data_IF_267670413301
#
_entry.id   IF_267670413301
#
_cell.length_a   1.000
_cell.length_b   1.000
_cell.length_c   1.000
_cell.angle_alpha   90.00
_cell.angle_beta   90.00
_cell.angle_gamma   90.00
#
_symmetry.space_group_name_H-M   'P 1'
#
loop_
_entity.id
_entity.type
_entity.pdbx_description
1 polymer ?
#
# COMPACT_ATOMS: atom_id res chain seq x y z
N UNK A 1 11.39 32.49 48.37
CA UNK A 1 9.84 32.51 47.22
C UNK A 1 10.28 32.84 45.77
N UNK A 2 9.84 31.74 45.52
CA UNK A 2 9.61 31.54 43.52
C UNK A 2 7.95 30.57 43.54
N UNK A 3 7.05 31.43 42.62
CA UNK A 3 5.75 31.24 43.51
C UNK A 3 5.39 30.59 41.87
N UNK A 4 5.35 29.16 41.47
CA UNK A 4 4.93 28.28 40.01
C UNK A 4 3.39 29.04 40.09
N UNK A 5 3.20 30.15 39.25
CA UNK A 5 1.15 30.11 38.88
C UNK A 5 1.42 29.87 37.49
N UNK A 6 0.58 28.85 37.32
CA UNK A 6 0.26 28.14 36.12
C UNK A 6 -1.24 28.47 36.35
N UNK A 7 -1.78 29.28 35.19
CA UNK A 7 -2.73 29.69 35.41
C UNK A 7 -3.77 28.71 34.60
N UNK A 8 -4.57 27.43 35.08
CA UNK A 8 -5.50 26.43 34.09
C UNK A 8 -7.00 27.02 34.27
N UNK A 9 -7.42 27.04 32.94
CA UNK A 9 -8.76 27.10 32.33
C UNK A 9 -8.87 26.16 31.58
N UNK A 10 -8.31 24.67 31.56
CA UNK A 10 -8.87 23.88 30.76
C UNK A 10 -9.32 22.67 31.75
N UNK A 11 -10.16 22.59 31.50
CA UNK A 11 -11.14 21.43 32.53
C UNK A 11 -11.04 19.86 31.83
N UNK A 12 -10.29 18.69 32.20
CA UNK A 12 -10.31 17.51 31.48
C UNK A 12 -11.36 16.82 32.16
N UNK A 13 -12.28 16.65 31.20
CA UNK A 13 -13.47 15.45 31.90
C UNK A 13 -12.68 14.08 31.91
N UNK A 14 -12.82 13.90 32.77
CA UNK A 14 -11.83 12.12 33.21
C UNK A 14 -11.82 11.83 34.42
N UNK A 15 -11.23 12.59 35.68
CA UNK A 15 -11.36 11.51 36.73
C UNK A 15 -9.58 11.71 37.45
N UNK A 16 -8.49 12.28 36.24
CA UNK A 16 -7.47 12.44 36.53
C UNK A 16 -6.83 13.32 37.40
N UNK A 17 -6.52 13.60 38.47
CA UNK A 17 -6.04 14.69 39.67
C UNK A 17 -4.54 14.76 39.07
N UNK A 18 -4.07 15.88 38.70
CA UNK A 18 -2.85 16.08 38.26
C UNK A 18 -2.09 15.76 40.38
N UNK A 19 -0.87 14.97 40.44
CA UNK A 19 -0.29 15.07 41.43
C UNK A 19 0.47 16.26 41.54
N UNK A 20 0.60 16.72 42.93
CA UNK A 20 1.65 17.89 43.49
C UNK A 20 2.86 17.85 42.94
N UNK A 21 3.42 19.23 43.04
CA UNK A 21 4.95 19.46 42.46
C UNK A 21 5.78 19.08 43.44
N UNK A 22 6.32 17.81 43.30
CA UNK A 22 7.43 17.77 44.67
C UNK A 22 8.57 16.70 44.33
N UNK A 23 9.84 17.05 45.22
CA UNK A 23 11.18 16.66 44.31
C UNK A 23 10.96 15.19 44.18
N UNK A 24 12.27 14.59 42.94
CA UNK A 24 11.63 13.38 42.36
C UNK A 24 11.66 12.42 43.43
N UNK A 25 12.02 12.14 44.41
CA UNK A 25 12.04 11.20 45.19
C UNK A 25 10.60 10.43 45.85
N UNK A 26 9.48 11.91 45.89
CA UNK A 26 8.25 11.67 45.96
C UNK A 26 7.42 10.86 45.38
N UNK A 27 7.70 11.36 43.73
CA UNK A 27 6.88 10.79 42.69
C UNK A 27 7.18 9.34 42.43
N UNK A 28 8.28 8.41 42.93
CA UNK A 28 8.05 7.42 42.69
C UNK A 28 7.27 6.21 43.49
N UNK A 29 6.69 6.29 44.63
CA UNK A 29 5.82 5.61 45.52
C UNK A 29 4.67 5.61 45.04
N UNK A 30 4.00 6.33 44.38
CA UNK A 30 2.51 6.53 44.08
C UNK A 30 2.64 5.97 42.39
N UNK A 31 3.73 5.81 41.68
CA UNK A 31 3.52 5.51 40.27
C UNK A 31 3.61 3.71 40.56
N UNK A 32 4.51 3.56 41.91
CA UNK A 32 5.14 1.84 41.93
C UNK A 32 3.59 1.23 42.27
N UNK A 33 2.72 1.94 43.03
CA UNK A 33 1.45 1.89 43.68
C UNK A 33 0.27 1.24 42.44
N UNK A 34 0.22 2.09 41.64
CA UNK A 34 -0.41 2.59 40.18
C UNK A 34 0.15 1.16 39.54
N UNK A 35 1.31 0.88 39.29
CA UNK A 35 1.57 -0.10 38.10
C UNK A 35 1.15 -1.48 38.64
N UNK A 36 1.88 -1.74 40.43
CA UNK A 36 0.98 -2.72 41.01
C UNK A 36 -0.72 -2.83 40.84
N UNK A 37 -1.31 -2.06 41.29
CA UNK A 37 -2.87 -1.87 40.78
C UNK A 37 -3.30 -2.36 39.18
N UNK A 38 -2.53 -1.63 38.15
CA UNK A 38 -3.03 -2.62 37.11
C UNK A 38 -2.34 -3.90 36.79
N UNK A 39 -1.83 -4.28 36.92
CA UNK A 39 -1.14 -5.76 37.14
C UNK A 39 -2.26 -6.54 38.21
N UNK A 40 -2.41 -6.09 39.21
CA UNK A 40 -3.54 -6.72 39.81
C UNK A 40 -4.64 -7.17 38.65
N UNK A 41 -5.06 -5.89 38.02
CA UNK A 41 -6.15 -6.02 37.12
C UNK A 41 -5.82 -6.94 35.84
N UNK A 42 -4.98 -6.77 35.87
CA UNK A 42 -4.41 -7.92 34.09
C UNK A 42 -4.36 -9.46 34.29
N UNK A 43 -4.45 -10.11 35.93
CA UNK A 43 -4.75 -10.90 36.29
C UNK A 43 -6.19 -11.82 36.59
N UNK A 44 -6.89 -11.25 36.32
CA UNK A 44 -8.28 -11.53 36.56
C UNK A 44 -9.68 -11.64 35.28
N UNK A 45 -8.39 -11.74 34.27
CA UNK A 45 -9.24 -12.46 33.21
C UNK A 45 -9.44 -13.26 32.65
N UNK A 46 -10.99 -14.19 32.56
CA UNK A 46 -10.93 -15.23 32.85
C UNK A 46 -10.54 -15.97 31.09
N UNK A 47 -9.62 -16.73 31.28
CA UNK A 47 -8.92 -17.49 30.42
C UNK A 47 -10.08 -18.23 29.27
N UNK A 48 -10.60 -17.96 28.61
CA UNK A 48 -11.56 -18.08 27.59
C UNK A 48 -11.18 -18.67 26.21
N UNK A 49 -11.02 -20.34 27.24
CA UNK A 49 -10.06 -21.48 26.17
C UNK A 49 -11.55 -21.38 25.25
N UNK A 50 -11.98 -20.63 24.13
CA UNK A 50 -12.36 -21.04 23.01
C UNK A 50 -11.56 -22.20 22.20
N UNK A 51 -11.58 -23.51 22.31
CA UNK A 51 -11.62 -23.85 21.32
C UNK A 51 -12.91 -24.07 20.69
N UNK A 52 -13.17 -23.24 19.66
CA UNK A 52 -13.32 -23.56 18.63
C UNK A 52 -13.33 -23.66 17.40
N UNK A 53 -13.23 -25.04 16.82
CA UNK A 53 -12.92 -25.43 15.55
C UNK A 53 -14.43 -26.10 15.20
N UNK A 54 -15.15 -25.40 15.15
CA UNK A 54 -16.64 -25.89 14.48
C UNK A 54 -17.50 -25.56 13.63
N UNK A 55 -17.34 -25.04 12.30
CA UNK A 55 -18.13 -24.42 11.65
C UNK A 55 -17.34 -22.85 11.03
N UNK A 56 -17.02 -22.76 10.26
CA UNK A 56 -16.64 -21.23 8.97
C UNK A 56 -18.16 -21.12 8.98
N UNK A 57 -18.66 -19.83 9.22
CA UNK A 57 -20.20 -19.43 9.55
C UNK A 57 -20.07 -19.58 7.39
N UNK A 58 -21.63 -20.20 7.18
CA UNK A 58 -21.60 -20.22 5.35
C UNK A 58 -21.66 -19.34 4.71
N UNK A 59 -21.98 -17.73 5.97
CA UNK A 59 -21.41 -16.64 4.74
C UNK A 59 -19.71 -16.68 4.78
N UNK A 60 -18.79 -16.73 5.78
CA UNK A 60 -17.63 -17.09 5.70
C UNK A 60 -17.47 -18.16 4.20
N UNK A 61 -17.61 -19.01 4.44
CA UNK A 61 -17.27 -20.13 3.59
C UNK A 61 -17.76 -19.45 1.50
N UNK A 62 -18.70 -19.05 1.87
CA UNK A 62 -19.67 -18.21 0.87
C UNK A 62 -18.86 -17.13 0.49
N UNK A 63 -18.30 -16.08 0.98
CA UNK A 63 -17.17 -15.14 0.40
C UNK A 63 -15.85 -15.53 0.57
N UNK A 64 -15.45 -16.78 0.96
CA UNK A 64 -14.31 -17.42 0.31
C UNK A 64 -14.06 -17.89 -1.01
N UNK A 65 -15.38 -18.61 -1.10
CA UNK A 65 -15.86 -18.93 -2.84
C UNK A 65 -16.08 -18.20 -3.89
N UNK A 66 -16.65 -16.64 -3.33
CA UNK A 66 -16.68 -16.01 -4.08
C UNK A 66 -15.20 -14.91 -4.60
N UNK A 67 -14.81 -14.69 -3.17
CA UNK A 67 -13.44 -14.19 -3.28
C UNK A 67 -12.21 -15.05 -4.27
N UNK A 68 -12.31 -16.27 -4.14
CA UNK A 68 -11.45 -17.01 -4.92
C UNK A 68 -11.79 -17.78 -6.09
N UNK A 69 -13.14 -17.85 -6.48
CA UNK A 69 -13.42 -17.34 -8.15
C UNK A 69 -13.64 -15.92 -8.98
N UNK A 70 -13.23 -15.44 -7.98
CA UNK A 70 -12.68 -13.82 -8.50
C UNK A 70 -11.49 -13.87 -8.75
N UNK A 71 -10.53 -14.07 -8.20
CA UNK A 71 -9.04 -14.18 -7.93
C UNK A 71 -9.04 -14.74 -9.29
N UNK A 72 -9.51 -16.54 -9.77
CA UNK A 72 -8.95 -17.18 -10.68
C UNK A 72 -9.62 -16.47 -12.28
N UNK A 73 -10.79 -15.87 -11.92
CA UNK A 73 -10.95 -15.16 -12.82
C UNK A 73 -9.91 -13.78 -13.39
N UNK A 74 -10.02 -13.09 -12.48
CA UNK A 74 -9.03 -12.01 -12.52
C UNK A 74 -7.52 -12.46 -13.08
N UNK A 75 -6.96 -13.31 -12.51
CA UNK A 75 -5.87 -14.04 -13.12
C UNK A 75 -5.93 -14.60 -14.70
N UNK A 76 -7.12 -14.88 -15.10
CA UNK A 76 -7.47 -15.59 -15.83
C UNK A 76 -7.64 -14.24 -17.22
N UNK A 77 -8.28 -13.30 -16.22
CA UNK A 77 -7.71 -11.75 -17.78
C UNK A 77 -7.14 -11.55 -18.08
N UNK A 78 -6.25 -11.54 -16.54
CA UNK A 78 -4.50 -10.62 -16.78
C UNK A 78 -3.60 -11.81 -17.64
N UNK A 79 -4.05 -12.93 -17.85
CA UNK A 79 -3.32 -13.72 -18.68
C UNK A 79 -3.69 -13.86 -20.38
N UNK A 80 -5.02 -13.72 -20.32
CA UNK A 80 -5.98 -13.71 -21.52
C UNK A 80 -5.86 -12.07 -22.25
N UNK A 81 -5.03 -11.30 -21.55
CA UNK A 81 -5.58 -9.69 -22.37
C UNK A 81 -4.25 -9.82 -23.52
N UNK A 82 -3.03 -10.05 -22.85
CA UNK A 82 -1.82 -10.25 -24.31
C UNK A 82 -2.25 -11.11 -25.69
N UNK A 83 -3.01 -12.16 -25.22
CA UNK A 83 -3.58 -12.57 -26.67
C UNK A 83 -4.76 -12.28 -27.14
N UNK A 84 -5.75 -11.61 -26.83
CA UNK A 84 -6.98 -10.95 -27.24
C UNK A 84 -6.49 -9.46 -27.48
N UNK A 85 -5.17 -8.58 -26.65
CA UNK A 85 -5.18 -7.29 -27.30
C UNK A 85 -4.66 -7.37 -28.81
N UNK A 86 -4.09 -8.63 -29.46
CA UNK A 86 -3.52 -8.34 -30.42
C UNK A 86 -4.53 -8.90 -31.71
N UNK A 87 -5.88 -9.63 -31.41
CA UNK A 87 -6.90 -10.09 -31.99
C UNK A 87 -7.47 -8.67 -32.13
N UNK A 88 -7.90 -8.54 -31.04
CA UNK A 88 -8.45 -7.08 -30.79
C UNK A 88 -8.33 -6.09 -31.79
N UNK A 89 -6.94 -6.13 -32.15
CA UNK A 89 -6.33 -4.75 -33.15
C UNK A 89 -6.13 -4.91 -34.21
N UNK A 90 -6.21 -6.10 -34.25
CA UNK A 90 -6.57 -6.74 -36.07
C UNK A 90 -7.39 -6.45 -36.09
N UNK A 91 -8.68 -6.86 -35.53
CA UNK A 91 -9.76 -6.78 -35.85
C UNK A 91 -10.58 -5.31 -36.11
N UNK A 92 -10.04 -4.23 -34.97
CA UNK A 92 -9.92 -2.87 -35.33
C UNK A 92 -9.40 -2.31 -36.57
N UNK A 93 -8.59 -2.49 -36.47
CA UNK A 93 -7.79 -1.97 -37.67
C UNK A 93 -8.67 -1.98 -38.91
N UNK A 94 -9.52 -3.46 -39.32
CA UNK A 94 -10.52 -3.22 -40.94
C UNK A 94 -11.84 -2.96 -40.34
N UNK A 95 -12.11 -2.24 -39.18
CA UNK A 95 -13.81 -1.83 -38.82
C UNK A 95 -13.37 0.09 -39.46
N UNK A 96 -13.51 0.31 -40.42
CA UNK A 96 -13.59 1.86 -40.37
C UNK A 96 -14.36 2.70 -39.67
N UNK A 97 -13.80 3.74 -39.53
CA UNK A 97 -14.24 4.09 -38.31
C UNK A 97 -15.47 5.24 -38.99
N UNK A 98 -16.99 5.16 -38.04
CA UNK A 98 -18.20 5.67 -38.50
C UNK A 98 -17.43 7.20 -38.10
N UNK A 99 -17.58 7.91 -39.05
CA UNK A 99 -17.52 9.34 -39.59
C UNK A 99 -18.00 10.04 -38.50
N UNK A 100 -17.67 10.19 -36.91
CA UNK A 100 -18.18 11.12 -36.41
C UNK A 100 -17.92 12.87 -36.68
N UNK A 101 -18.80 13.31 -36.64
CA UNK A 101 -18.70 14.75 -36.86
C UNK A 101 -17.52 15.52 -36.27
N UNK A 102 -16.78 15.69 -36.49
CA UNK A 102 -15.48 17.00 -36.11
C UNK A 102 -16.46 18.57 -35.61
N UNK A 103 -16.43 18.30 -33.65
CA UNK A 103 -16.60 19.56 -33.51
C UNK A 103 -15.11 19.75 -33.03
N UNK A 104 -15.02 21.18 -33.67
CA UNK A 104 -13.70 21.82 -33.26
C UNK A 104 -13.34 21.92 -31.67
N UNK A 105 -12.68 20.94 -30.81
CA UNK A 105 -12.43 21.28 -29.32
C UNK A 105 -10.68 21.44 -30.05
N UNK A 106 -10.23 22.53 -30.34
CA UNK A 106 -8.28 22.35 -30.30
C UNK A 106 -7.76 21.19 -29.31
N UNK A 107 -8.30 21.80 -27.90
CA UNK A 107 -7.47 21.00 -27.01
C UNK A 107 -7.99 19.60 -26.37
N UNK A 108 -8.81 18.83 -26.84
CA UNK A 108 -9.14 17.89 -26.80
C UNK A 108 -9.39 17.16 -27.84
N UNK A 109 -8.67 16.65 -28.80
CA UNK A 109 -8.74 15.48 -29.99
C UNK A 109 -8.78 14.47 -29.34
N UNK A 110 -9.04 13.52 -30.16
CA UNK A 110 -9.06 11.82 -29.05
C UNK A 110 -9.78 11.39 -28.41
N UNK A 111 -10.86 10.76 -28.41
CA UNK A 111 -12.27 9.70 -27.95
C UNK A 111 -11.30 8.89 -28.34
N UNK A 112 -10.37 8.21 -27.48
CA UNK A 112 -9.91 6.90 -27.82
C UNK A 112 -10.89 5.83 -27.46
N UNK A 113 -11.84 5.27 -28.31
CA UNK A 113 -12.95 4.24 -28.15
C UNK A 113 -12.32 3.05 -27.72
N UNK A 114 -11.22 2.42 -27.46
CA UNK A 114 -10.02 1.59 -27.20
C UNK A 114 -10.44 1.22 -25.91
N UNK A 115 -10.77 2.73 -24.97
CA UNK A 115 -10.56 2.84 -23.49
C UNK A 115 -11.22 2.69 -22.71
N UNK A 116 -12.96 3.00 -23.06
CA UNK A 116 -14.18 3.05 -22.38
C UNK A 116 -14.83 1.88 -22.85
N UNK A 117 -15.15 1.42 -23.98
CA UNK A 117 -15.09 -0.08 -24.26
C UNK A 117 -15.02 -1.19 -23.28
N UNK A 118 -16.09 -1.55 -22.52
CA UNK A 118 -15.87 -2.75 -21.49
C UNK A 118 -16.61 -4.06 -22.23
N UNK A 119 -15.23 -4.74 -22.07
CA UNK A 119 -15.76 -6.36 -22.92
C UNK A 119 -16.36 -7.77 -22.21
N UNK A 120 -17.20 -8.02 -22.65
CA UNK A 120 -18.08 -9.14 -21.42
C UNK A 120 -16.49 -10.14 -21.31
N UNK A 121 -16.00 -10.26 -22.29
CA UNK A 121 -14.91 -11.66 -21.96
C UNK A 121 -13.71 -11.02 -21.47
N UNK A 122 -13.48 -9.70 -20.79
CA UNK A 122 -12.96 -8.95 -19.79
C UNK A 122 -13.74 -8.97 -18.70
N UNK A 123 -14.73 -9.35 -18.70
CA UNK A 123 -15.14 -9.33 -17.37
C UNK A 123 -15.98 -7.94 -17.03
N UNK A 124 -16.50 -7.09 -18.02
CA UNK A 124 -16.95 -5.60 -18.55
C UNK A 124 -15.98 -4.57 -17.49
N UNK A 125 -14.82 -5.40 -17.68
CA UNK A 125 -13.80 -4.49 -17.42
C UNK A 125 -13.24 -3.94 -18.62
N UNK A 126 -12.84 -2.98 -18.55
CA UNK A 126 -11.59 -1.99 -19.98
C UNK A 126 -10.65 -2.66 -20.06
N UNK A 127 -9.83 -2.24 -21.57
CA UNK A 127 -8.42 -3.00 -21.26
C UNK A 127 -7.34 -2.26 -20.46
N UNK A 128 -7.33 -0.80 -20.09
CA UNK A 128 -6.84 -0.46 -19.42
C UNK A 128 -6.50 -1.04 -17.88
N UNK A 129 -8.16 -0.76 -17.42
CA UNK A 129 -8.10 -1.59 -15.73
C UNK A 129 -7.50 -3.48 -16.01
N UNK A 130 -7.27 -4.04 -16.69
CA UNK A 130 -6.89 -5.10 -17.09
C UNK A 130 -5.25 -5.24 -17.64
N UNK A 131 -4.73 -4.08 -17.51
CA UNK A 131 -3.32 -3.64 -18.35
C UNK A 131 -2.81 -3.17 -16.43
N UNK A 132 -3.69 -2.16 -16.04
CA UNK A 132 -3.28 -1.64 -14.31
C UNK A 132 -3.17 -3.04 -13.74
N UNK A 133 -4.24 -3.62 -13.70
CA UNK A 133 -4.13 -5.00 -12.26
C UNK A 133 -3.15 -5.82 -13.16
N UNK A 134 -2.76 -6.36 -14.05
CA UNK A 134 -1.44 -7.40 -14.33
C UNK A 134 -0.51 -6.43 -13.92
N UNK A 135 0.17 -5.05 -14.44
CA UNK A 135 1.08 -4.12 -13.71
C UNK A 135 1.52 -4.42 -11.96
N UNK A 136 0.32 -4.31 -11.58
CA UNK A 136 0.20 -3.87 -10.10
C UNK A 136 0.31 -5.24 -9.54
N UNK A 137 -0.12 -7.20 -10.03
CA UNK A 137 0.35 -8.35 -9.55
C UNK A 137 1.81 -8.51 -10.04
N UNK A 138 2.30 -8.24 -11.29
CA UNK A 138 3.96 -8.58 -11.53
C UNK A 138 4.74 -7.69 -10.54
N UNK A 139 4.37 -6.48 -10.14
CA UNK A 139 5.12 -5.46 -9.37
C UNK A 139 5.35 -6.39 -7.78
N UNK A 140 3.73 -6.71 -7.48
CA UNK A 140 3.74 -7.42 -5.81
C UNK A 140 4.43 -8.50 -6.19
N UNK A 141 4.62 -9.44 -7.62
CA UNK A 141 5.22 -10.97 -7.02
C UNK A 141 6.57 -10.93 -7.17
N UNK A 142 7.55 -9.58 -8.03
CA UNK A 142 8.60 -9.24 -8.19
C UNK A 142 9.17 -8.74 -6.64
N UNK A 143 8.71 -7.90 -6.29
CA UNK A 143 8.62 -7.51 -4.68
C UNK A 143 8.60 -8.22 -3.87
N UNK A 144 7.56 -9.46 -3.87
CA UNK A 144 7.62 -10.26 -3.15
C UNK A 144 8.75 -11.01 -2.92
N UNK A 145 9.22 -12.17 -4.30
CA UNK A 145 10.19 -12.43 -4.82
C UNK A 145 11.49 -11.66 -4.18
N UNK A 146 12.12 -10.57 -4.19
CA UNK A 146 13.17 -10.01 -3.66
C UNK A 146 12.93 -9.89 -1.97
N UNK A 147 11.96 -9.90 -1.54
CA UNK A 147 11.42 -10.38 -0.13
C UNK A 147 11.77 -11.54 0.47
N UNK A 148 11.70 -12.87 -0.53
CA UNK A 148 11.69 -13.99 -0.55
C UNK A 148 13.19 -14.31 -0.31
N UNK A 149 13.94 -13.80 -1.14
CA UNK A 149 15.23 -13.94 -0.59
C UNK A 149 16.05 -13.42 0.61
N UNK A 150 15.58 -12.50 0.61
CA UNK A 150 16.02 -12.04 1.81
C UNK A 150 15.61 -12.27 3.75
N UNK A 151 14.50 -12.75 3.47
CA UNK A 151 13.44 -13.79 4.53
C UNK A 151 14.45 -14.87 5.01
N UNK A 152 15.02 -15.27 3.62
CA UNK A 152 15.96 -16.53 4.06
C UNK A 152 17.16 -16.03 4.78
N UNK A 153 17.46 -15.27 4.01
CA UNK A 153 18.85 -14.56 4.97
C UNK A 153 18.81 -14.10 6.28
N UNK A 154 18.21 -13.71 6.73
CA UNK A 154 17.35 -13.09 7.98
C UNK A 154 17.62 -11.61 7.75
N UNK A 155 17.48 -11.08 7.02
CA UNK A 155 17.48 -9.49 6.85
C UNK A 155 16.24 -8.73 7.81
N UNK A 156 16.53 -7.82 8.01
CA UNK A 156 15.49 -6.78 8.60
C UNK A 156 14.43 -6.57 7.65
N UNK A 157 14.21 -6.41 6.22
CA UNK A 157 13.12 -6.33 5.63
C UNK A 157 12.94 -7.43 4.93
N UNK A 158 11.94 -8.15 5.14
CA UNK A 158 10.49 -8.84 4.19
C UNK A 158 9.81 -9.27 3.67
N UNK A 159 9.64 -9.94 3.22
CA UNK A 159 8.20 -10.44 1.63
C UNK A 159 7.65 -9.18 2.07
N UNK A 160 6.83 -9.13 3.27
CA UNK A 160 5.67 -7.90 3.44
C UNK A 160 6.25 -6.98 2.73
N UNK A 161 7.17 -5.97 3.10
CA UNK A 161 7.95 -4.55 2.74
C UNK A 161 8.51 -5.04 1.97
N UNK A 162 9.02 -5.53 0.96
CA UNK A 162 9.37 -5.22 -0.52
C UNK A 162 8.16 -5.58 -1.14
N UNK A 163 7.33 -6.45 -1.07
CA UNK A 163 6.31 -5.78 -1.76
C UNK A 163 5.29 -4.78 -2.05
N UNK A 164 5.12 -4.43 -0.33
CA UNK A 164 4.51 -3.29 -0.57
C UNK A 164 5.02 -1.90 -1.00
N UNK A 165 6.43 -1.59 -1.01
CA UNK A 165 7.03 -0.60 -1.69
C UNK A 165 6.81 -0.80 -2.85
N UNK A 166 7.09 -2.10 -3.58
CA UNK A 166 7.19 -2.41 -5.16
C UNK A 166 5.86 -1.93 -5.59
N UNK A 167 4.51 -2.58 -4.89
CA UNK A 167 3.20 -2.48 -5.04
C UNK A 167 2.93 -0.22 -5.10
N UNK A 168 3.59 0.00 -4.20
CA UNK A 168 2.95 1.41 -3.79
C UNK A 168 3.60 2.36 -5.02
N UNK A 169 4.76 1.68 -5.65
CA UNK A 169 5.55 2.79 -6.48
C UNK A 169 4.97 1.98 -7.79
N UNK A 170 4.23 1.15 -8.51
CA UNK A 170 3.52 0.45 -9.41
C UNK A 170 2.25 1.51 -9.63
N UNK A 171 1.74 1.54 -8.48
CA UNK A 171 0.37 2.69 -8.03
C UNK A 171 0.43 3.77 -8.51
N UNK A 172 1.52 4.55 -8.24
CA UNK A 172 1.76 5.73 -7.94
C UNK A 172 2.39 6.35 -9.63
N UNK A 173 2.93 5.25 -10.12
CA UNK A 173 3.33 5.43 -11.53
C UNK A 173 2.55 5.27 -12.45
N UNK A 174 1.79 4.28 -12.02
CA UNK A 174 0.45 4.05 -13.48
C UNK A 174 -0.69 5.12 -12.69
N UNK A 175 -0.90 5.55 -11.92
CA UNK A 175 -1.93 6.69 -11.57
C UNK A 175 -0.79 8.36 -12.17
N UNK A 176 0.63 8.37 -12.03
CA UNK A 176 0.91 9.40 -12.85
C UNK A 176 0.76 9.27 -14.37
N UNK A 177 0.94 8.47 -14.88
CA UNK A 177 0.61 8.10 -16.20
C UNK A 177 -0.57 8.65 -16.63
N UNK A 178 -1.77 8.38 -16.12
CA UNK A 178 -2.99 8.09 -15.89
C UNK A 178 -3.78 9.61 -16.22
N UNK A 179 -3.19 9.94 -14.97
CA UNK A 179 -3.51 11.79 -14.57
C UNK A 179 -2.91 12.29 -15.75
N UNK A 180 -1.81 12.56 -16.32
CA UNK A 180 -1.57 13.69 -17.49
C UNK A 180 -1.52 13.08 -18.73
N UNK A 181 -2.29 11.60 -18.73
CA UNK A 181 -2.17 11.12 -19.86
C UNK A 181 -2.96 12.09 -21.04
N UNK A 182 -3.97 13.08 -20.74
CA UNK A 182 -4.93 13.70 -21.85
C UNK A 182 -4.67 15.24 -21.93
N UNK A 183 -3.37 15.62 -20.83
CA UNK A 183 -3.34 16.77 -20.65
C UNK A 183 -2.21 17.50 -21.97
N UNK A 184 -1.98 18.51 -22.14
CA UNK A 184 -0.57 19.30 -23.10
C UNK A 184 0.89 19.04 -22.40
N UNK A 185 0.50 18.69 -21.29
CA UNK A 185 2.03 17.87 -20.26
C UNK A 185 2.02 16.83 -20.07
N UNK A 186 2.20 15.74 -21.01
CA UNK A 186 2.13 14.43 -20.84
C UNK A 186 3.09 13.92 -20.24
N UNK A 187 4.58 15.26 -20.42
CA UNK A 187 5.96 14.89 -19.54
C UNK A 187 5.80 14.84 -18.23
N UNK A 188 4.53 15.13 -17.58
CA UNK A 188 4.61 15.44 -15.73
C UNK A 188 4.58 14.20 -15.25
N UNK A 189 3.90 13.12 -15.93
CA UNK A 189 3.62 11.64 -15.27
C UNK A 189 5.52 11.69 -14.91
N UNK A 190 6.88 11.77 -15.61
CA UNK A 190 8.00 11.75 -15.18
C UNK A 190 8.13 12.52 -13.72
N UNK A 191 7.38 13.05 -13.26
CA UNK A 191 7.62 13.86 -12.23
C UNK A 191 7.32 12.94 -10.96
N UNK A 192 6.14 12.62 -11.17
CA UNK A 192 5.89 11.39 -9.97
C UNK A 192 6.67 10.66 -9.90
N UNK A 193 7.16 9.56 -11.28
CA UNK A 193 8.34 8.51 -10.98
C UNK A 193 9.39 9.20 -10.38
N UNK A 194 9.96 10.43 -10.47
CA UNK A 194 11.16 11.17 -10.17
C UNK A 194 11.22 11.57 -8.81
N UNK A 195 10.24 11.74 -8.13
CA UNK A 195 9.66 11.57 -6.27
C UNK A 195 10.09 10.70 -5.85
N UNK A 196 9.88 9.06 -6.37
CA UNK A 196 9.92 7.89 -5.68
C UNK A 196 10.89 7.69 -5.41
N UNK A 197 12.14 7.54 -5.80
CA UNK A 197 13.39 7.28 -5.97
C UNK A 197 13.92 7.97 -4.51
N UNK A 198 13.56 9.09 -4.35
CA UNK A 198 14.22 10.42 -3.20
C UNK A 198 13.48 9.87 -2.27
N UNK A 199 11.85 9.44 -2.19
CA UNK A 199 11.11 8.66 -1.08
C UNK A 199 11.69 7.88 -0.77
N UNK A 200 11.92 7.01 -0.90
CA UNK A 200 12.07 5.71 -0.65
C UNK A 200 13.33 5.62 -0.22
N UNK A 201 14.19 6.28 -0.70
CA UNK A 201 16.02 6.55 -0.36
C UNK A 201 15.68 7.17 1.10
N UNK A 202 15.08 8.11 1.84
CA UNK A 202 14.94 8.68 3.06
C UNK A 202 14.61 7.38 3.63
N UNK A 203 13.41 6.42 3.62
CA UNK A 203 12.86 5.47 3.97
C UNK A 203 14.18 4.37 3.98
N UNK A 204 14.69 4.53 3.26
CA UNK A 204 16.16 3.57 3.05
C UNK A 204 17.21 3.91 4.13
N UNK A 205 17.46 5.46 4.26
CA UNK A 205 18.55 5.70 4.97
C UNK A 205 18.11 6.05 6.86
N UNK A 206 16.57 5.98 7.19
CA UNK A 206 16.10 5.54 8.09
C UNK A 206 16.10 4.16 8.87
N UNK A 207 16.51 3.39 7.98
CA UNK A 207 16.90 1.92 8.24
C UNK A 207 18.57 1.77 8.46
N UNK A 208 19.31 2.23 8.42
CA UNK A 208 21.09 2.54 8.47
C UNK A 208 20.78 2.85 10.17
N UNK A 209 21.72 2.06 10.51
CA UNK A 209 22.44 2.42 12.04
C UNK A 209 23.65 1.79 12.42
N UNK A 210 24.65 2.36 13.38
CA UNK A 210 25.99 2.27 13.58
C UNK A 210 25.96 1.80 15.30
N UNK A 211 26.89 0.47 15.02
CA UNK A 211 26.47 -0.41 16.52
C UNK A 211 27.70 -0.48 16.87
N UNK A 212 28.45 -0.41 17.43
CA UNK A 212 29.80 -0.53 18.15
C UNK A 212 31.12 -0.58 16.61
N UNK A 213 30.98 0.62 16.05
CA UNK A 213 31.70 0.51 14.69
C UNK A 213 31.64 -0.04 13.48
N UNK A 214 30.04 -0.97 13.36
CA UNK A 214 29.54 -1.36 12.56
C UNK A 214 28.69 -0.91 11.79
N UNK A 215 28.42 -0.67 10.44
CA UNK A 215 27.35 -0.33 10.04
C UNK A 215 26.33 -1.12 9.38
N UNK A 216 25.18 -1.57 10.25
CA UNK A 216 23.82 -2.01 9.82
C UNK A 216 23.59 -1.81 8.95
N UNK A 217 22.22 -2.69 8.16
CA UNK A 217 21.01 -2.37 7.50
C UNK A 217 21.60 -1.83 6.15
N UNK A 218 22.83 -1.36 6.02
CA UNK A 218 23.34 -1.04 4.73
C UNK A 218 22.34 -1.63 3.04
N UNK A 219 22.83 -2.70 3.17
CA UNK A 219 21.79 -3.81 1.81
C UNK A 219 20.41 -3.86 1.86
N UNK A 220 20.13 -3.82 3.06
CA UNK A 220 18.64 -3.85 2.96
C UNK A 220 18.24 -2.04 2.65
N UNK A 221 18.42 -1.06 3.09
CA UNK A 221 18.42 -0.06 2.64
C UNK A 221 18.26 0.06 1.13
N UNK A 222 19.62 -0.90 0.30
CA UNK A 222 19.89 -0.60 -1.13
C UNK A 222 18.55 -1.47 -1.92
N UNK A 223 18.54 -2.79 -1.02
CA UNK A 223 17.30 -3.61 -1.16
C UNK A 223 15.96 -2.77 -1.65
N UNK A 224 15.11 -2.05 -0.61
CA UNK A 224 14.24 -1.13 -0.49
C UNK A 224 14.02 -0.36 -1.48
N UNK A 225 15.44 0.68 -1.92
CA UNK A 225 15.39 1.45 -3.07
C UNK A 225 15.16 0.05 -4.51
N UNK A 226 15.80 -0.69 -4.78
CA UNK A 226 15.86 -1.83 -5.14
C UNK A 226 14.16 -2.56 -5.71
N UNK A 227 13.50 -2.40 -4.43
CA UNK A 227 12.29 -3.11 -4.82
C UNK A 227 11.55 -1.92 -5.33
N UNK A 228 11.30 -0.60 -4.58
CA UNK A 228 10.79 0.51 -5.97
C UNK A 228 10.68 0.72 -7.01
N UNK A 229 12.47 0.49 -7.67
CA UNK A 229 12.82 0.62 -9.05
C UNK A 229 12.15 -0.60 -9.66
N UNK A 230 11.84 -1.59 -9.47
CA UNK A 230 11.40 -2.74 -9.87
C UNK A 230 9.77 -2.05 -10.15
N UNK A 231 9.46 -2.01 -8.94
CA UNK A 231 7.87 -1.67 -8.99
C UNK A 231 7.24 -0.30 -9.63
N UNK A 232 8.81 0.30 -10.32
CA UNK A 232 7.85 1.21 -11.43
C UNK A 232 7.87 0.93 -12.69
N UNK A 233 6.46 0.23 -13.14
CA UNK A 233 6.45 -0.63 -14.56
C UNK A 233 5.05 -0.18 -14.86
#
# INVERSE_FOLDING_TARGET
>A
QATCRWRHRHIFHGGWRVPPCGSRRRMQAPMREAWLGMRLQSGSEPRHTKSASHGMSVAYTSALLLSAVFVVYALFAIIAEPLYGVYLESRMRGAEEPARPQMPNPLWTETHAFRTVRWPQLLFLTRQEVEFARRMVFALLCGALLGLERTEKSRGAGIRTMSLISLGACVFTVGGIHAFEQGTQIWDASRVSATLPTGVGFLGGALIFKDAGQIQAITTACGVWLACAVGMC
#
